data_IF_211354794365
#
_entry.id   IF_211354794365
#
_cell.length_a   1.000
_cell.length_b   1.000
_cell.length_c   1.000
_cell.angle_alpha   90.00
_cell.angle_beta   90.00
_cell.angle_gamma   90.00
#
_symmetry.space_group_name_H-M   'P 1'
#
loop_
_entity.id
_entity.type
_entity.pdbx_description
1 polymer ?
#
# COMPACT_ATOMS: atom_id res chain seq x y z
N UNK A 1 7.96 -40.99 -16.24
CA UNK A 1 7.31 -39.87 -16.33
C UNK A 1 7.41 -39.56 -14.95
N UNK A 2 7.63 -38.49 -14.48
CA UNK A 2 7.83 -37.99 -12.71
C UNK A 2 6.60 -37.27 -13.09
N UNK A 3 5.44 -37.24 -12.33
CA UNK A 3 4.11 -36.10 -11.99
C UNK A 3 4.28 -35.09 -11.29
N UNK A 4 5.23 -34.85 -10.62
CA UNK A 4 5.80 -33.55 -9.93
C UNK A 4 6.80 -32.56 -10.74
N UNK A 5 7.25 -33.34 -11.83
CA UNK A 5 8.49 -32.51 -12.33
C UNK A 5 7.63 -31.77 -13.50
N UNK A 6 6.36 -32.88 -14.28
CA UNK A 6 5.37 -32.38 -15.51
C UNK A 6 4.78 -30.98 -14.87
N UNK A 7 4.20 -31.05 -13.20
CA UNK A 7 3.38 -29.80 -12.59
C UNK A 7 4.22 -28.56 -12.86
N UNK A 8 5.77 -28.92 -12.09
CA UNK A 8 6.59 -27.61 -11.84
C UNK A 8 6.76 -26.53 -13.12
N UNK A 9 7.31 -27.71 -14.07
CA UNK A 9 7.72 -27.27 -15.69
C UNK A 9 6.68 -26.53 -15.96
N UNK A 10 5.46 -27.04 -16.32
CA UNK A 10 3.88 -26.45 -16.86
C UNK A 10 3.49 -25.42 -15.62
N UNK A 11 4.22 -24.74 -14.65
CA UNK A 11 3.85 -23.40 -13.78
C UNK A 11 4.73 -22.69 -14.09
N UNK A 12 3.89 -21.30 -14.79
CA UNK A 12 4.16 -20.06 -15.25
C UNK A 12 4.87 -19.21 -14.22
N UNK A 13 6.05 -18.40 -14.54
CA UNK A 13 6.44 -17.00 -13.74
C UNK A 13 5.27 -16.34 -12.61
N UNK A 14 3.86 -15.94 -13.60
CA UNK A 14 3.31 -14.94 -12.89
C UNK A 14 2.53 -15.87 -11.82
N UNK A 15 2.48 -17.45 -12.20
CA UNK A 15 1.62 -18.46 -11.26
C UNK A 15 2.19 -18.78 -9.95
N UNK A 16 3.77 -18.72 -10.48
CA UNK A 16 4.39 -19.05 -8.82
C UNK A 16 4.52 -18.26 -8.29
N UNK A 17 4.59 -16.55 -8.62
CA UNK A 17 4.76 -15.01 -7.82
C UNK A 17 3.90 -15.02 -7.33
N UNK A 18 2.19 -15.06 -7.95
CA UNK A 18 0.74 -14.34 -7.08
C UNK A 18 0.68 -15.83 -6.31
N UNK A 19 1.40 -16.80 -6.16
CA UNK A 19 0.98 -17.73 -4.90
C UNK A 19 1.90 -17.50 -3.79
N UNK A 20 3.26 -17.10 -4.08
CA UNK A 20 3.93 -16.36 -3.04
C UNK A 20 3.60 -15.43 -2.13
N UNK A 21 2.82 -14.45 -3.14
CA UNK A 21 2.63 -13.24 -2.84
C UNK A 21 1.65 -12.79 -1.42
N UNK A 22 0.76 -13.98 -1.56
CA UNK A 22 0.17 -14.05 -0.15
C UNK A 22 0.82 -14.21 0.85
N UNK A 23 2.35 -14.90 0.84
CA UNK A 23 3.01 -15.36 2.06
C UNK A 23 3.98 -14.28 2.68
N UNK A 24 4.73 -14.01 1.38
CA UNK A 24 5.72 -12.61 1.90
C UNK A 24 4.98 -11.35 2.27
N UNK A 25 3.38 -11.26 1.05
CA UNK A 25 2.57 -10.25 1.47
C UNK A 25 2.02 -10.03 2.96
N UNK A 26 1.84 -11.39 3.28
CA UNK A 26 1.27 -11.84 4.64
C UNK A 26 2.16 -11.21 5.85
N UNK A 27 3.76 -11.76 5.58
CA UNK A 27 4.74 -11.30 6.86
C UNK A 27 5.18 -10.02 6.51
N UNK A 28 5.07 -9.03 5.48
CA UNK A 28 5.43 -7.84 5.40
C UNK A 28 4.03 -7.18 5.93
N UNK A 29 2.39 -7.52 6.16
CA UNK A 29 1.28 -7.22 6.31
C UNK A 29 1.73 -7.07 7.94
N UNK A 30 1.82 -7.55 8.70
CA UNK A 30 2.11 -8.21 9.97
C UNK A 30 2.95 -7.35 10.74
N UNK A 31 3.87 -7.35 9.60
CA UNK A 31 5.31 -6.34 10.66
C UNK A 31 4.44 -4.67 10.44
N UNK A 32 3.64 -4.61 9.25
CA UNK A 32 2.96 -2.84 9.40
C UNK A 32 2.12 -3.30 10.47
N UNK A 33 1.75 -3.94 11.12
CA UNK A 33 0.27 -3.95 11.69
C UNK A 33 1.09 -3.94 13.32
N UNK A 34 1.65 -4.24 13.03
CA UNK A 34 3.21 -4.90 14.38
C UNK A 34 3.36 -3.47 15.12
N UNK A 35 4.16 -2.69 13.83
CA UNK A 35 4.45 -1.06 14.32
C UNK A 35 2.98 0.07 14.79
N UNK A 36 2.01 -0.58 14.30
CA UNK A 36 0.46 0.17 14.20
C UNK A 36 0.24 0.20 15.99
N UNK A 37 0.67 -0.96 16.48
CA UNK A 37 0.19 -1.39 18.24
C UNK A 37 1.44 -1.27 18.55
N UNK A 38 2.36 -0.63 18.62
CA UNK A 38 3.76 0.25 19.16
C UNK A 38 3.59 1.71 18.42
N UNK A 39 2.26 2.25 19.02
CA UNK A 39 1.84 3.72 19.00
C UNK A 39 2.81 4.33 19.89
N UNK A 40 4.63 4.08 20.37
CA UNK A 40 5.08 4.35 21.45
C UNK A 40 5.70 5.48 20.25
N UNK A 41 5.32 6.76 20.84
CA UNK A 41 6.25 8.03 20.05
C UNK A 41 7.87 7.74 20.79
N UNK A 42 8.75 7.65 20.00
CA UNK A 42 9.91 7.07 20.22
C UNK A 42 10.48 8.37 21.16
N UNK A 43 10.93 8.14 22.03
CA UNK A 43 11.34 8.47 23.08
C UNK A 43 12.66 9.42 23.20
N UNK A 44 12.59 10.93 22.68
CA UNK A 44 13.63 11.45 22.02
C UNK A 44 13.34 12.07 20.24
N UNK A 45 12.26 11.72 19.88
CA UNK A 45 11.92 12.50 18.66
C UNK A 45 11.65 14.48 19.33
N UNK A 46 12.50 14.97 18.23
CA UNK A 46 12.37 16.31 18.49
C UNK A 46 10.96 17.25 17.86
N UNK A 47 10.40 17.78 18.76
CA UNK A 47 9.27 18.48 18.76
C UNK A 47 9.02 18.40 17.32
N UNK A 48 8.33 18.10 16.27
CA UNK A 48 7.96 18.28 15.38
C UNK A 48 8.40 19.63 14.61
N UNK A 49 8.96 19.80 13.82
CA UNK A 49 9.61 21.52 13.30
C UNK A 49 8.09 21.84 12.83
N UNK A 50 7.10 22.68 13.64
CA UNK A 50 6.25 23.36 12.95
C UNK A 50 6.75 24.38 12.12
N UNK A 51 7.04 24.05 10.86
CA UNK A 51 7.23 24.82 9.67
C UNK A 51 5.78 25.37 9.13
N UNK A 52 5.37 27.09 9.20
CA UNK A 52 4.26 27.24 8.73
C UNK A 52 4.06 26.92 7.13
N UNK A 53 2.78 26.73 7.03
CA UNK A 53 2.67 25.71 6.04
C UNK A 53 2.20 26.95 4.50
N UNK A 54 3.40 27.16 3.43
CA UNK A 54 3.80 27.88 2.62
C UNK A 54 2.89 27.15 1.34
N UNK A 55 1.47 27.74 1.15
CA UNK A 55 0.65 27.40 -0.08
C UNK A 55 1.59 27.80 -1.21
N UNK A 56 2.46 27.14 -1.93
CA UNK A 56 2.92 27.15 -3.12
C UNK A 56 2.06 27.19 -4.45
N UNK A 57 0.76 26.15 -4.52
CA UNK A 57 -0.36 26.14 -5.43
C UNK A 57 -1.54 26.29 -5.18
N UNK A 58 -2.22 26.87 -6.13
CA UNK A 58 -3.97 27.25 -5.71
C UNK A 58 -4.02 26.23 -7.13
N UNK A 59 -4.75 24.57 -6.40
CA UNK A 59 -5.65 24.06 -8.01
C UNK A 59 -7.01 24.74 -7.68
N UNK A 60 -7.55 24.57 -9.00
CA UNK A 60 -8.83 25.27 -9.36
C UNK A 60 -9.39 24.22 -9.93
N UNK A 61 -10.54 22.88 -9.31
CA UNK A 61 -11.32 22.54 -9.67
C UNK A 61 -12.18 22.72 -10.09
N UNK A 62 -12.69 22.86 -11.70
CA UNK A 62 -14.39 23.03 -12.19
C UNK A 62 -14.68 22.16 -12.74
N UNK A 63 -15.13 21.68 -11.95
CA UNK A 63 -16.39 20.10 -12.54
C UNK A 63 -17.39 20.33 -13.39
N UNK A 64 -17.02 20.21 -14.24
CA UNK A 64 -18.08 20.59 -15.62
C UNK A 64 -18.14 18.55 -16.03
N UNK A 65 -19.82 18.77 -15.92
CA UNK A 65 -20.50 17.71 -16.19
C UNK A 65 -21.27 16.79 -14.98
N UNK A 66 -21.42 17.32 -13.57
CA UNK A 66 -22.43 17.26 -12.92
C UNK A 66 -23.74 17.25 -13.10
N UNK A 67 -24.78 16.53 -13.11
CA UNK A 67 -26.19 16.83 -13.42
C UNK A 67 -27.07 17.56 -12.77
N UNK A 68 -27.45 18.64 -13.29
CA UNK A 68 -27.90 19.77 -12.30
C UNK A 68 -28.97 19.03 -10.87
N UNK A 69 -28.86 19.08 -10.23
CA UNK A 69 -30.02 18.85 -8.91
C UNK A 69 -30.68 19.58 -9.46
N UNK A 70 -31.41 19.32 -10.43
CA UNK A 70 -33.05 19.79 -10.45
C UNK A 70 -34.23 18.90 -9.32
N UNK A 71 -34.89 19.98 -8.72
CA UNK A 71 -35.67 20.32 -7.46
C UNK A 71 -36.89 19.48 -8.07
#
# INVERSE_FOLDING_TARGET
MDPLREIVLAETRRQFFGKMAAGIGGLALSSLMADDVFGQMPAGVPPLRQIAPKATRCIYLHMMGGPPQMD
#
